data_IF_959667657825
#
_entry.id   IF_959667657825
#
_cell.length_a   1.000
_cell.length_b   1.000
_cell.length_c   1.000
_cell.angle_alpha   90.00
_cell.angle_beta   90.00
_cell.angle_gamma   90.00
#
_symmetry.space_group_name_H-M   'P 1'
#
loop_
_entity.id
_entity.type
_entity.pdbx_description
1 polymer ?
#
# COMPACT_ATOMS: atom_id res chain seq x y z
N UNK A 1 42.84 -21.33 -9.13
CA UNK A 1 42.18 -20.61 -8.25
C UNK A 1 41.64 -18.68 -8.32
N UNK A 2 42.79 -18.12 -8.65
CA UNK A 2 42.67 -16.63 -8.64
C UNK A 2 41.36 -16.54 -9.55
N UNK A 3 41.46 -16.91 -10.62
CA UNK A 3 39.77 -16.14 -11.40
C UNK A 3 38.78 -16.74 -10.66
N UNK A 4 38.29 -17.80 -10.23
CA UNK A 4 36.83 -18.36 -9.84
C UNK A 4 36.86 -17.42 -8.71
N UNK A 5 37.54 -17.32 -7.32
CA UNK A 5 37.13 -16.63 -6.84
C UNK A 5 36.87 -15.08 -6.96
N UNK A 6 37.34 -14.40 -8.25
CA UNK A 6 37.09 -12.85 -8.24
C UNK A 6 36.24 -13.23 -9.41
N UNK A 7 35.55 -14.31 -9.64
CA UNK A 7 33.99 -14.18 -10.54
C UNK A 7 33.23 -14.41 -9.36
N UNK A 8 33.50 -14.95 -8.10
CA UNK A 8 31.97 -14.89 -6.99
C UNK A 8 32.24 -14.05 -6.43
N UNK A 9 33.37 -13.42 -6.11
CA UNK A 9 33.42 -11.47 -5.70
C UNK A 9 32.65 -10.69 -6.47
N UNK A 10 32.44 -11.17 -7.93
CA UNK A 10 31.89 -10.20 -8.80
C UNK A 10 30.35 -10.06 -8.59
N UNK A 11 29.94 -11.65 -8.67
CA UNK A 11 28.63 -12.15 -8.96
C UNK A 11 28.02 -11.35 -7.55
N UNK A 12 28.69 -11.06 -6.40
CA UNK A 12 28.04 -10.86 -4.97
C UNK A 12 27.94 -9.59 -5.37
N UNK A 13 28.88 -8.46 -5.41
CA UNK A 13 28.81 -6.91 -6.44
C UNK A 13 27.52 -7.39 -7.09
N UNK A 14 27.53 -7.66 -7.93
CA UNK A 14 26.09 -7.96 -8.98
C UNK A 14 24.87 -8.06 -8.02
N UNK A 15 24.30 -9.31 -7.43
CA UNK A 15 23.64 -9.21 -6.67
C UNK A 15 22.91 -8.13 -5.51
N UNK A 16 24.28 -7.40 -5.09
CA UNK A 16 24.19 -6.81 -4.23
C UNK A 16 23.19 -5.46 -5.00
N UNK A 17 23.96 -5.01 -6.18
CA UNK A 17 23.68 -3.89 -7.10
C UNK A 17 22.04 -3.95 -7.27
N UNK A 18 21.96 -5.25 -7.73
CA UNK A 18 20.26 -5.89 -8.18
C UNK A 18 19.06 -5.65 -6.82
N UNK A 19 19.72 -6.10 -5.60
CA UNK A 19 18.84 -5.81 -4.68
C UNK A 19 18.83 -4.47 -4.16
N UNK A 20 20.14 -3.53 -4.37
CA UNK A 20 19.66 -1.72 -4.09
C UNK A 20 19.07 -1.52 -4.86
N UNK A 21 18.61 -1.56 -6.55
CA UNK A 21 18.26 -1.39 -7.47
C UNK A 21 16.49 -1.70 -7.14
N UNK A 22 16.28 -2.83 -6.46
CA UNK A 22 14.71 -3.41 -6.37
C UNK A 22 14.56 -2.77 -4.92
N UNK A 23 15.19 -2.49 -4.56
CA UNK A 23 15.00 -1.54 -3.27
C UNK A 23 14.46 0.13 -3.33
N UNK A 24 15.42 0.79 -4.02
CA UNK A 24 15.57 2.04 -5.10
C UNK A 24 13.63 2.08 -5.50
N UNK A 25 13.31 1.14 -6.24
CA UNK A 25 11.61 0.81 -6.89
C UNK A 25 10.92 0.86 -6.13
N UNK A 26 11.07 0.08 -5.14
CA UNK A 26 10.12 -0.21 -3.84
C UNK A 26 9.90 0.95 -3.21
N UNK A 27 11.20 1.87 -2.69
CA UNK A 27 11.38 3.24 -1.72
C UNK A 27 10.25 4.17 -2.66
N UNK A 28 10.06 3.99 -4.14
CA UNK A 28 9.86 5.17 -4.85
C UNK A 28 8.08 4.77 -4.37
N UNK A 29 7.44 3.52 -4.26
CA UNK A 29 6.31 3.53 -4.40
C UNK A 29 5.84 3.70 -2.77
N UNK A 30 6.64 3.33 -1.66
CA UNK A 30 6.45 3.21 -0.33
C UNK A 30 6.71 5.08 -0.26
N UNK A 31 7.59 5.77 -0.40
CA UNK A 31 7.27 7.08 -0.19
C UNK A 31 6.20 7.62 -0.77
N UNK A 32 5.05 7.17 -1.97
CA UNK A 32 3.96 8.00 -1.83
C UNK A 32 3.08 7.58 -0.41
N UNK A 33 3.31 6.74 0.56
CA UNK A 33 2.94 6.63 1.57
C UNK A 33 3.02 7.43 3.09
N UNK A 34 2.28 8.06 3.31
CA UNK A 34 2.10 8.73 4.35
C UNK A 34 2.61 8.38 5.45
N UNK A 35 3.06 9.16 6.71
CA UNK A 35 3.87 8.33 8.14
C UNK A 35 2.55 7.88 8.82
N UNK A 36 2.71 6.54 9.15
CA UNK A 36 1.64 6.55 10.43
C UNK A 36 1.41 7.35 11.58
N UNK A 37 0.97 8.25 11.22
CA UNK A 37 0.19 9.16 12.35
C UNK A 37 -1.08 10.02 12.44
N UNK A 38 -1.21 10.16 13.52
CA UNK A 38 -3.06 10.48 14.02
C UNK A 38 -3.26 11.74 12.88
N UNK A 39 -4.47 11.34 12.42
CA UNK A 39 -4.96 12.28 10.84
C UNK A 39 -4.34 11.73 9.37
N UNK A 40 -3.27 10.82 9.32
CA UNK A 40 -3.20 9.82 7.80
C UNK A 40 -3.98 9.31 7.59
N UNK A 41 -4.85 8.72 8.26
CA UNK A 41 -5.73 7.39 7.70
C UNK A 41 -6.99 8.07 6.37
N UNK A 42 -7.12 6.24 5.70
CA UNK A 42 -7.64 6.68 4.47
C UNK A 42 -9.08 6.57 4.89
N UNK A 43 -9.39 5.54 6.04
CA UNK A 43 -10.99 4.71 6.59
C UNK A 43 -11.09 4.54 8.22
N UNK A 44 -11.72 4.44 8.47
CA UNK A 44 -12.34 4.62 9.62
C UNK A 44 -13.23 3.62 9.73
N UNK A 45 -12.97 2.56 10.74
CA UNK A 45 -13.89 1.39 11.05
C UNK A 45 -14.27 1.64 12.49
N UNK A 46 -15.55 2.02 12.86
CA UNK A 46 -15.99 2.00 14.43
C UNK A 46 -17.01 0.63 14.35
N UNK A 47 -16.80 -0.13 15.56
CA UNK A 47 -17.18 -1.65 15.27
C UNK A 47 -18.30 -1.12 16.74
N UNK A 48 -18.40 -0.25 17.66
CA UNK A 48 -19.36 -0.40 19.00
C UNK A 48 -20.04 0.98 18.72
N UNK A 49 -20.92 0.58 19.41
CA UNK A 49 -21.97 1.65 19.55
C UNK A 49 -22.78 1.99 18.45
N UNK A 50 -22.14 2.86 17.45
CA UNK A 50 -22.34 3.01 16.14
C UNK A 50 -21.56 2.27 15.05
N UNK A 51 -21.93 1.45 14.39
CA UNK A 51 -21.40 0.38 13.86
C UNK A 51 -21.19 0.90 12.66
N UNK A 52 -19.79 1.51 11.94
CA UNK A 52 -20.15 1.98 10.80
C UNK A 52 -18.40 1.91 10.23
N UNK A 53 -18.40 1.75 8.49
CA UNK A 53 -16.83 1.76 8.08
C UNK A 53 -17.13 3.34 6.76
N UNK A 54 -16.09 3.97 7.15
CA UNK A 54 -16.24 5.24 6.41
C UNK A 54 -15.29 5.56 5.79
N UNK A 55 -14.86 5.76 4.41
CA UNK A 55 -13.49 6.15 3.69
C UNK A 55 -13.34 7.40 3.41
N UNK A 56 -12.42 8.02 4.39
CA UNK A 56 -12.28 9.63 4.20
C UNK A 56 -12.01 10.24 3.01
N UNK A 57 -11.42 9.47 2.10
CA UNK A 57 -11.69 9.68 0.52
C UNK A 57 -12.24 10.26 -0.12
N UNK A 58 -13.28 8.95 -0.54
CA UNK A 58 -14.62 9.61 -1.12
C UNK A 58 -15.29 9.75 -0.40
N UNK A 59 -16.27 9.76 0.95
CA UNK A 59 -16.91 10.06 1.73
C UNK A 59 -17.97 8.60 1.73
N UNK A 60 -17.54 7.91 0.87
CA UNK A 60 -18.26 6.69 1.25
C UNK A 60 -18.19 6.39 2.00
N UNK A 61 -19.58 5.46 2.74
CA UNK A 61 -19.97 4.77 4.00
C UNK A 61 -20.73 3.55 3.76
N UNK A 62 -20.25 2.40 5.14
CA UNK A 62 -21.40 1.23 5.02
C UNK A 62 -21.61 1.14 5.99
N UNK A 63 -22.96 0.46 6.51
CA UNK A 63 -23.28 0.66 8.24
C UNK A 63 -23.14 -0.77 8.71
N UNK A 64 -22.64 -1.70 7.72
CA UNK A 64 -22.48 -3.18 8.48
C UNK A 64 -20.70 -3.31 8.31
N UNK A 65 -20.02 -3.41 9.20
CA UNK A 65 -18.43 -3.60 9.30
C UNK A 65 -17.90 -5.38 8.84
N UNK A 66 -19.21 -6.20 9.39
CA UNK A 66 -18.68 -7.32 9.59
C UNK A 66 -18.36 -7.85 7.90
N UNK A 67 -19.35 -7.21 7.14
CA UNK A 67 -19.17 -7.56 5.44
C UNK A 67 -18.08 -7.10 5.03
N UNK A 68 -18.06 -5.89 5.57
CA UNK A 68 -16.57 -5.23 4.71
C UNK A 68 -15.09 -6.02 5.35
N UNK A 69 -15.28 -6.58 6.78
CA UNK A 69 -14.39 -7.12 7.22
C UNK A 69 -13.85 -8.46 6.58
N UNK A 70 -15.33 -8.96 6.34
CA UNK A 70 -15.17 -10.38 5.16
C UNK A 70 -15.00 -10.45 4.18
N UNK A 71 -14.80 -9.23 3.50
CA UNK A 71 -13.77 -9.00 2.13
C UNK A 71 -14.72 -8.31 0.94
N UNK A 72 -16.61 -7.46 1.56
CA UNK A 72 -16.90 -6.50 0.41
C UNK A 72 -16.42 -5.04 0.61
N UNK A 73 -15.15 -5.41 -0.55
CA UNK A 73 -14.17 -4.02 -0.36
C UNK A 73 -14.70 -3.49 -1.92
N UNK A 74 -15.59 -4.05 -3.05
CA UNK A 74 -15.91 -3.83 -4.18
C UNK A 74 -16.14 -2.77 -4.52
N UNK A 75 -17.40 -1.74 -3.57
CA UNK A 75 -17.91 -0.45 -3.61
C UNK A 75 -17.00 0.77 -2.92
N UNK A 76 -16.01 0.36 -2.00
CA UNK A 76 -15.12 0.79 -1.83
C UNK A 76 -14.48 1.40 -2.88
N UNK A 77 -13.34 0.52 -3.08
CA UNK A 77 -12.58 0.30 -4.95
C UNK A 77 -13.18 0.95 -5.95
N UNK A 78 -14.68 0.78 -6.16
CA UNK A 78 -15.25 1.74 -7.43
C UNK A 78 -15.26 2.90 -7.43
N UNK A 79 -15.72 3.37 -5.92
CA UNK A 79 -16.08 4.23 -5.26
C UNK A 79 -14.90 5.79 -5.50
N UNK A 80 -13.75 4.70 -5.10
CA UNK A 80 -11.95 5.38 -5.62
C UNK A 80 -11.85 5.23 -6.78
N UNK A 81 -12.04 4.32 -7.73
CA UNK A 81 -11.83 4.91 -9.10
C UNK A 81 -12.28 5.79 -9.51
N UNK A 82 -13.59 6.18 -9.79
CA UNK A 82 -14.61 7.30 -9.98
C UNK A 82 -14.26 8.52 -9.27
N UNK A 83 -13.94 8.98 -8.08
CA UNK A 83 -13.25 9.48 -7.89
C UNK A 83 -12.03 9.80 -8.40
N UNK A 84 -10.90 9.31 -8.54
CA UNK A 84 -9.83 9.29 -8.91
C UNK A 84 -9.94 9.84 -10.80
N UNK A 85 -10.65 9.38 -11.29
CA UNK A 85 -11.05 9.49 -13.15
C UNK A 85 -11.92 10.90 -12.98
N UNK A 86 -12.59 11.47 -11.77
CA UNK A 86 -13.63 12.81 -11.46
C UNK A 86 -12.49 13.74 -11.31
N UNK A 87 -11.11 13.76 -10.98
CA UNK A 87 -10.10 14.62 -10.39
C UNK A 87 -8.84 14.94 -11.70
N UNK A 88 -9.25 14.25 -12.78
CA UNK A 88 -8.02 14.11 -13.92
C UNK A 88 -8.73 15.36 -14.88
#
# INVERSE_FOLDING_TARGET
MNKASAMAVLQSWLDQLEMARQTSVNAQHTRSLTEISWGNQIRTYVLHQYRMVKDLRTNYEVSDPDSVLEGDLDGFISKLLIFFFRQR
#
